data_IF_428828345905
#
_entry.id   IF_428828345905
#
_cell.length_a   1.000
_cell.length_b   1.000
_cell.length_c   1.000
_cell.angle_alpha   90.00
_cell.angle_beta   90.00
_cell.angle_gamma   90.00
#
_symmetry.space_group_name_H-M   'P 1'
#
loop_
_entity.id
_entity.type
_entity.pdbx_description
1 polymer ?
#
# COMPACT_ATOMS: atom_id res chain seq x y z
N UNK A 1 0.29 2.16 -11.32
CA UNK A 1 0.93 0.93 -11.40
C UNK A 1 0.77 -0.10 -12.71
N UNK A 2 1.64 -0.23 -13.66
CA UNK A 2 1.05 -0.91 -14.79
C UNK A 2 1.93 -2.63 -13.85
N UNK A 3 1.76 -3.52 -13.75
CA UNK A 3 2.47 -5.10 -13.65
C UNK A 3 1.88 -5.18 -12.23
N UNK A 4 1.32 -4.71 -11.36
CA UNK A 4 1.05 -4.92 -9.96
C UNK A 4 -0.12 -5.46 -10.45
N UNK A 5 -0.16 -7.48 -9.53
CA UNK A 5 -1.01 -8.46 -9.82
C UNK A 5 -1.36 -8.77 -8.38
N UNK A 6 -2.61 -8.45 -8.30
CA UNK A 6 -3.59 -9.09 -6.90
C UNK A 6 -3.64 -10.80 -6.74
N UNK A 7 -2.88 -11.47 -6.08
CA UNK A 7 -3.50 -12.57 -6.21
C UNK A 7 -3.29 -13.33 -5.21
N UNK A 8 -4.13 -13.92 -5.04
CA UNK A 8 -5.15 -14.66 -3.86
C UNK A 8 -4.65 -15.63 -2.89
N UNK A 9 -4.62 -15.09 -2.01
CA UNK A 9 -2.84 -15.97 -1.18
C UNK A 9 -1.73 -15.87 -1.25
N UNK A 10 -1.27 -14.36 -2.11
CA UNK A 10 0.27 -14.38 -1.85
C UNK A 10 0.45 -13.36 -1.45
N UNK A 11 1.65 -13.41 -0.54
CA UNK A 11 2.18 -12.02 0.13
C UNK A 11 2.71 -11.16 -1.28
N UNK A 12 2.19 -9.87 -0.85
CA UNK A 12 2.72 -8.88 -1.78
C UNK A 12 4.04 -7.62 -0.91
N UNK A 13 5.47 -7.51 -1.87
CA UNK A 13 6.43 -6.88 -1.03
C UNK A 13 6.80 -6.07 -2.35
N UNK A 14 6.54 -4.72 -2.01
CA UNK A 14 7.18 -3.56 -2.36
C UNK A 14 7.88 -2.60 -2.05
N UNK A 15 9.09 -2.41 -2.65
CA UNK A 15 9.67 -1.59 -2.70
C UNK A 15 9.47 -0.04 -3.05
N UNK A 16 8.83 0.74 -1.81
CA UNK A 16 8.49 2.31 -2.12
C UNK A 16 9.33 2.96 -1.81
N UNK A 17 9.36 4.38 -2.99
CA UNK A 17 10.74 5.58 -3.36
C UNK A 17 9.47 6.71 -3.37
N UNK A 18 9.89 7.45 -2.84
CA UNK A 18 9.02 8.97 -2.14
C UNK A 18 10.17 10.00 -2.55
N UNK A 19 9.48 10.78 -3.49
CA UNK A 19 10.38 12.00 -4.24
C UNK A 19 9.35 13.44 -4.19
N UNK A 20 9.84 14.30 -4.78
CA UNK A 20 8.76 15.61 -4.86
C UNK A 20 8.67 15.58 -6.06
N UNK A 21 8.97 14.97 -6.76
CA UNK A 21 9.01 14.80 -8.43
C UNK A 21 9.62 16.10 -9.18
N UNK A 22 10.75 16.61 -8.84
CA UNK A 22 11.71 17.58 -9.19
C UNK A 22 12.50 16.83 -10.50
N UNK A 23 13.86 17.47 -10.72
CA UNK A 23 14.38 17.32 -12.16
C UNK A 23 15.57 17.95 -11.89
N UNK A 24 16.77 17.40 -10.80
CA UNK A 24 16.36 15.96 -10.65
C UNK A 24 15.80 16.14 -9.65
N UNK A 25 14.73 14.34 -8.87
CA UNK A 25 13.93 14.33 -7.99
C UNK A 25 14.98 14.19 -6.79
N UNK A 26 14.24 14.96 -5.48
CA UNK A 26 14.79 15.01 -4.24
C UNK A 26 14.73 14.16 -3.34
N UNK A 27 14.61 13.11 -2.72
CA UNK A 27 14.16 12.28 -1.96
C UNK A 27 13.43 12.92 -0.43
N UNK A 28 12.65 12.36 -0.61
CA UNK A 28 11.47 12.96 0.59
C UNK A 28 11.48 12.23 1.77
N UNK A 29 11.81 12.73 3.55
CA UNK A 29 12.17 11.47 4.07
C UNK A 29 10.98 11.33 4.74
N UNK A 30 10.81 9.71 4.90
CA UNK A 30 9.50 9.41 4.96
C UNK A 30 9.34 8.07 6.70
N UNK A 31 10.65 8.55 6.95
CA UNK A 31 11.06 8.13 8.43
C UNK A 31 9.82 8.47 9.60
N UNK A 32 9.13 7.62 10.29
CA UNK A 32 7.98 7.65 11.21
C UNK A 32 6.92 7.62 10.67
N UNK A 33 6.47 7.99 8.68
CA UNK A 33 5.05 8.07 8.27
C UNK A 33 4.83 6.67 8.11
N UNK A 34 3.49 6.37 8.32
CA UNK A 34 2.62 5.64 7.61
C UNK A 34 1.83 5.03 6.81
N UNK A 35 2.03 4.48 5.67
CA UNK A 35 1.66 3.69 4.27
C UNK A 35 0.25 2.83 4.82
N UNK A 36 -0.42 3.38 4.16
CA UNK A 36 -1.96 1.94 4.31
C UNK A 36 -1.93 1.29 2.98
N UNK A 37 -2.28 0.49 2.77
CA UNK A 37 -2.32 -0.29 1.49
C UNK A 37 -4.26 -1.07 2.21
N UNK A 38 -5.30 -0.55 1.26
CA UNK A 38 -6.83 -0.93 1.23
C UNK A 38 -7.18 -1.66 0.04
N UNK A 39 -7.80 -2.97 0.27
CA UNK A 39 -8.48 -3.42 -0.86
C UNK A 39 -10.34 -3.23 -0.57
N UNK A 40 -11.54 -3.07 -1.19
CA UNK A 40 -12.46 -2.57 -0.81
C UNK A 40 -13.27 -3.32 -2.47
N UNK A 41 -14.30 -3.96 -2.02
CA UNK A 41 -15.48 -4.28 -3.59
C UNK A 41 -15.92 -3.18 -4.02
N UNK A 42 -16.34 -1.98 -3.53
CA UNK A 42 -16.83 -0.47 -3.94
C UNK A 42 -16.22 0.44 -3.36
N UNK A 43 -15.88 1.28 -4.07
CA UNK A 43 -15.20 2.82 -4.11
C UNK A 43 -16.01 3.62 -2.85
N UNK A 44 -17.31 3.56 -2.62
CA UNK A 44 -17.89 4.34 -1.42
C UNK A 44 -18.08 3.68 -0.02
N UNK A 45 -17.25 2.12 -0.24
CA UNK A 45 -16.94 1.33 0.73
C UNK A 45 -16.23 2.00 2.05
N UNK A 46 -16.61 2.11 3.16
CA UNK A 46 -15.96 2.46 4.40
C UNK A 46 -14.43 1.51 4.59
N UNK A 47 -13.90 2.03 5.00
CA UNK A 47 -12.25 1.64 5.63
C UNK A 47 -12.69 -0.10 6.43
N UNK A 48 -13.58 0.47 7.15
CA UNK A 48 -14.50 -0.57 8.40
C UNK A 48 -14.82 -2.03 7.59
N UNK A 49 -15.09 -1.50 6.36
CA UNK A 49 -15.36 -2.97 5.26
C UNK A 49 -14.54 -3.62 4.54
N UNK A 50 -13.43 -2.78 4.20
CA UNK A 50 -12.29 -3.09 3.89
C UNK A 50 -11.47 -4.65 3.87
N UNK A 51 -11.57 -5.47 2.59
CA UNK A 51 -11.54 -6.81 2.63
C UNK A 51 -10.03 -6.92 2.57
N UNK A 52 -9.11 -5.94 2.49
CA UNK A 52 -7.37 -5.90 3.17
C UNK A 52 -7.49 -4.94 4.04
N UNK A 53 -6.81 -4.77 5.10
CA UNK A 53 -6.04 -3.12 5.42
C UNK A 53 -4.70 -3.95 6.20
N UNK A 54 -3.39 -3.19 5.59
CA UNK A 54 -2.39 -3.41 6.00
C UNK A 54 -1.59 -2.05 6.22
N UNK A 55 -0.88 -1.97 7.27
CA UNK A 55 -0.11 -0.45 7.55
C UNK A 55 1.16 -0.73 7.82
N UNK A 56 1.66 0.36 7.62
CA UNK A 56 3.42 -0.04 7.60
C UNK A 56 4.08 1.48 8.21
N UNK A 57 4.50 1.07 9.05
CA UNK A 57 5.24 2.55 9.51
C UNK A 57 6.64 2.39 9.35
N UNK A 58 7.23 3.39 9.17
CA UNK A 58 8.58 3.04 8.30
C UNK A 58 9.50 3.69 9.41
N UNK A 59 10.50 2.86 9.82
CA UNK A 59 11.24 3.29 10.64
C UNK A 59 12.12 4.57 10.62
N UNK A 60 12.80 5.08 11.28
CA UNK A 60 13.94 6.66 11.18
C UNK A 60 15.59 6.16 10.91
N UNK A 61 15.53 5.25 9.59
CA UNK A 61 17.00 5.33 9.48
C UNK A 61 17.23 5.81 8.06
N UNK A 62 18.54 5.57 7.62
CA UNK A 62 19.53 6.16 6.67
C UNK A 62 18.17 5.61 5.00
N UNK A 63 17.46 4.55 4.99
CA UNK A 63 16.48 4.09 3.83
C UNK A 63 15.51 5.70 3.79
N UNK A 64 14.75 5.18 5.09
CA UNK A 64 13.78 6.24 5.14
C UNK A 64 13.87 7.42 4.63
N UNK A 65 15.47 7.97 5.49
CA UNK A 65 15.80 9.30 4.97
C UNK A 65 16.01 9.09 3.76
N UNK A 66 16.02 8.58 2.95
CA UNK A 66 16.32 8.49 1.36
C UNK A 66 14.85 8.18 0.88
N UNK A 67 13.73 8.71 1.48
CA UNK A 67 12.60 8.37 0.65
C UNK A 67 12.58 7.08 0.49
N UNK A 68 12.85 5.81 1.08
CA UNK A 68 12.89 4.32 0.63
C UNK A 68 12.82 3.41 1.54
N UNK A 69 11.42 2.91 1.63
CA UNK A 69 10.70 2.01 2.55
C UNK A 69 10.45 0.41 1.72
N UNK A 70 10.30 -0.63 2.91
CA UNK A 70 9.73 -2.06 2.22
C UNK A 70 8.50 -1.54 3.19
N UNK A 71 7.20 -2.16 1.71
CA UNK A 71 6.03 -2.11 2.12
C UNK A 71 5.31 -3.51 1.63
N UNK A 72 4.87 -4.35 2.92
CA UNK A 72 4.45 -6.38 3.11
C UNK A 72 3.00 -5.80 3.18
N UNK A 73 2.51 -7.20 3.02
CA UNK A 73 0.50 -7.61 2.83
C UNK A 73 1.24 -9.15 3.13
N UNK A 74 1.30 -9.80 4.26
CA UNK A 74 0.90 -11.23 4.47
C UNK A 74 0.31 -11.73 3.50
N UNK A 75 0.34 -13.07 2.81
CA UNK A 75 -0.61 -13.70 2.57
C UNK A 75 -2.17 -13.78 3.27
N UNK A 76 -1.61 -13.86 4.41
CA UNK A 76 -3.02 -14.19 5.31
C UNK A 76 -4.53 -13.08 5.15
N UNK A 77 -3.63 -11.76 4.67
CA UNK A 77 -4.52 -10.29 4.21
C UNK A 77 -5.18 -10.85 2.94
N UNK A 78 -4.42 -11.96 2.19
CA UNK A 78 -5.10 -11.84 0.41
C UNK A 78 -5.77 -13.42 0.67
N UNK A 79 -5.61 -13.82 1.42
CA UNK A 79 -5.94 -15.53 1.20
C UNK A 79 -7.47 -16.01 0.88
N UNK A 80 -7.79 -14.93 1.73
CA UNK A 80 -9.90 -14.60 1.35
C UNK A 80 -10.58 -13.98 0.77
N UNK A 81 -9.96 -13.27 -0.30
CA UNK A 81 -10.24 -12.83 -1.64
C UNK A 81 -11.11 -13.36 -2.72
N UNK A 82 -11.99 -12.86 -3.26
CA UNK A 82 -12.65 -14.18 -4.42
C UNK A 82 -12.21 -13.96 -5.50
N UNK A 83 -11.88 -14.66 -5.72
CA UNK A 83 -10.92 -15.04 -7.59
C UNK A 83 -11.84 -14.30 -8.34
N UNK A 84 -11.72 -13.81 -9.47
CA UNK A 84 -12.33 -13.11 -10.14
C UNK A 84 -13.03 -11.39 -10.08
N UNK A 85 -13.21 -11.32 -8.62
CA UNK A 85 -13.68 -10.28 -8.09
C UNK A 85 -12.70 -8.89 -8.72
N UNK A 86 -13.71 -8.22 -9.58
CA UNK A 86 -12.79 -6.70 -9.22
C UNK A 86 -13.12 -5.36 -8.27
N UNK A 87 -12.06 -5.17 -7.59
CA UNK A 87 -11.78 -4.26 -6.72
C UNK A 87 -11.35 -3.33 -6.80
N UNK A 88 -11.43 -2.38 -5.73
CA UNK A 88 -10.72 -1.20 -5.48
C UNK A 88 -9.83 -0.86 -4.57
N UNK A 89 -8.14 -0.45 -5.02
CA UNK A 89 -7.48 -0.73 -4.06
C UNK A 89 -6.75 0.57 -3.55
N UNK A 90 -6.28 1.06 -3.10
CA UNK A 90 -5.71 2.87 -2.49
C UNK A 90 -4.56 2.39 -1.73
N UNK A 91 -3.62 3.28 -1.71
CA UNK A 91 -2.70 3.81 -1.20
C UNK A 91 -2.59 4.90 -0.32
N UNK A 92 -2.93 4.84 1.12
CA UNK A 92 -2.69 6.32 1.49
C UNK A 92 -1.59 6.59 2.97
N UNK A 93 -1.50 7.73 3.00
CA UNK A 93 0.27 8.18 3.52
C UNK A 93 -0.71 8.60 5.06
N UNK A 94 -0.38 8.23 5.80
CA UNK A 94 -0.33 9.32 7.04
C UNK A 94 0.75 9.24 8.22
N UNK A 95 1.00 11.09 8.71
CA UNK A 95 1.85 11.37 9.40
C UNK A 95 1.77 12.17 10.16
N UNK A 96 2.50 12.84 11.18
CA UNK A 96 2.23 14.12 11.99
C UNK A 96 3.41 14.97 11.63
N UNK A 97 3.20 16.07 10.92
CA UNK A 97 3.91 17.46 10.84
C UNK A 97 4.82 17.83 12.25
N UNK A 98 5.60 18.59 11.78
CA UNK A 98 6.36 19.53 12.85
C UNK A 98 5.81 20.25 13.39
N UNK A 99 4.26 20.98 12.77
CA UNK A 99 3.14 21.20 14.01
C UNK A 99 2.28 20.91 14.63
N UNK A 100 2.63 19.45 14.68
CA UNK A 100 1.29 18.79 15.26
C UNK A 100 0.45 18.53 14.51
N UNK A 101 0.20 18.70 13.09
CA UNK A 101 -1.42 18.49 12.57
C UNK A 101 -0.72 17.06 12.10
N UNK A 102 -2.19 16.32 12.24
CA UNK A 102 -2.10 15.17 11.09
C UNK A 102 -2.76 15.49 10.02
N UNK A 103 -1.62 14.67 9.34
CA UNK A 103 -1.62 14.56 7.24
C UNK A 103 -2.12 13.13 7.35
N UNK A 104 -3.41 13.37 6.64
CA UNK A 104 -3.62 11.84 5.77
C UNK A 104 -4.39 12.18 4.18
N UNK A 105 -3.28 11.50 3.30
CA UNK A 105 -3.13 12.24 1.93
C UNK A 105 -2.97 10.29 1.38
N UNK A 106 -4.26 10.34 0.17
CA UNK A 106 -4.33 9.33 -0.59
C UNK A 106 -3.25 9.79 -2.01
N UNK A 107 -2.42 8.48 -1.86
CA UNK A 107 -1.58 8.60 -2.85
C UNK A 107 -1.78 7.95 -4.28
N UNK A 108 -2.28 6.88 -4.30
CA UNK A 108 -2.79 6.21 -5.72
C UNK A 108 -4.03 5.36 -5.20
N UNK A 109 -5.01 5.41 -6.09
CA UNK A 109 -6.44 4.60 -6.40
C UNK A 109 -6.33 3.75 -7.72
N UNK A 110 -6.37 2.85 -7.58
CA UNK A 110 -6.55 1.55 -8.70
C UNK A 110 -7.42 0.42 -8.66
N UNK A 111 -8.06 -0.09 -9.74
CA UNK A 111 -8.48 -1.23 -10.09
C UNK A 111 -7.56 -2.40 -9.79
N UNK A 112 -7.97 -3.85 -9.69
CA UNK A 112 -7.30 -5.08 -9.67
C UNK A 112 -8.63 -6.49 -9.99
N UNK A 113 -8.56 -7.32 -10.82
CA UNK A 113 -9.13 -8.28 -10.84
C UNK A 113 -8.07 -9.18 -10.12
N UNK A 114 -8.79 -9.75 -9.00
CA UNK A 114 -8.33 -10.84 -7.93
C UNK A 114 -8.32 -12.14 -8.45
N UNK A 115 -6.86 -12.26 -8.88
CA UNK A 115 -5.97 -13.35 -9.73
C UNK A 115 -5.97 -14.94 -9.06
N UNK A 116 -6.35 -15.91 -9.52
CA UNK A 116 -6.36 -17.25 -8.72
C UNK A 116 -4.26 -17.62 -8.60
N UNK A 117 -4.40 -18.16 -6.98
CA UNK A 117 -2.76 -18.50 -6.79
C UNK A 117 -2.30 -19.23 -8.42
N UNK A 118 -1.16 -19.01 -8.47
CA UNK A 118 -0.62 -19.90 -10.05
C UNK A 118 0.37 -21.05 -9.57
N UNK A 119 0.60 -21.33 -8.13
CA UNK A 119 1.10 -22.54 -7.38
C UNK A 119 -0.01 -23.12 -7.31
N UNK A 120 -1.31 -22.90 -6.79
CA UNK A 120 -2.34 -24.29 -6.50
C UNK A 120 -2.44 -25.02 -5.46
N UNK A 121 -1.91 -24.04 -4.30
CA UNK A 121 -1.65 -24.44 -2.81
C UNK A 121 -0.49 -25.57 -2.64
N UNK A 122 0.36 -24.66 -1.75
CA UNK A 122 1.22 -25.57 -0.70
C UNK A 122 0.15 -26.07 0.06
#
# INVERSE_FOLDING_TARGET
MEGFKLVRGDSISLLVTFDDGGDPPQPIDIGGRTLTFTVKRDYDDPDSAALVQVSVTFPANADSAGGKGWFFVPHTETEDLTIGDEVVCDFQETYTDSRGNLNVTTLEVFKKTVLPDVTRGV
#
